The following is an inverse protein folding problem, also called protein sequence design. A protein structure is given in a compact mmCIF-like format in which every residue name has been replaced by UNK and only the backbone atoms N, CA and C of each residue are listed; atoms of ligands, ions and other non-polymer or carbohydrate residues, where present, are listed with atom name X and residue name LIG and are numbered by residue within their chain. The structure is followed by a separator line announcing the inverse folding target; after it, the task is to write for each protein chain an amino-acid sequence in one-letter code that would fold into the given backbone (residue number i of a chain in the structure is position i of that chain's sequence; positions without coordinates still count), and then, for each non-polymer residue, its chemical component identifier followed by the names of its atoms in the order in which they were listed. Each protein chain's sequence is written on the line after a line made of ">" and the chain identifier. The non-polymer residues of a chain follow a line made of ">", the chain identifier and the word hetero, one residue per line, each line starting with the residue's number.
data_IF_447379570929
#
_entry.id   IF_447379570929
#
_cell.length_a   1.000
_cell.length_b   1.000
_cell.length_c   1.000
_cell.angle_alpha   90.00
_cell.angle_beta   90.00
_cell.angle_gamma   90.00
#
_symmetry.space_group_name_H-M   'P 1'
#
loop_
_entity.id
_entity.type
_entity.pdbx_description
1 polymer ?
#
# COMPACT_ATOMS: atom_id res chain seq x y z
N UNK A 1 -11.27 -15.71 -16.58
CA UNK A 1 -10.96 -16.63 -15.41
C UNK A 1 -9.68 -17.10 -15.88
N UNK A 2 -8.78 -17.00 -14.57
CA UNK A 2 -7.36 -17.47 -14.36
C UNK A 2 -7.79 -19.11 -14.49
N UNK A 3 -6.59 -19.37 -16.00
CA UNK A 3 -6.23 -20.94 -15.80
C UNK A 3 -5.38 -21.45 -14.88
N UNK A 4 -5.69 -21.77 -13.05
CA UNK A 4 -4.88 -22.03 -12.08
C UNK A 4 -4.80 -23.68 -12.47
N UNK A 5 -4.23 -24.71 -12.64
CA UNK A 5 -4.00 -25.89 -12.43
C UNK A 5 -4.99 -26.49 -10.96
N UNK A 6 -5.56 -27.40 -11.08
CA UNK A 6 -6.29 -28.15 -10.04
C UNK A 6 -7.03 -27.12 -9.31
N UNK A 7 -7.63 -26.11 -9.60
CA UNK A 7 -8.72 -25.12 -9.32
C UNK A 7 -9.85 -24.96 -10.12
N UNK A 8 -11.18 -24.90 -9.32
CA UNK A 8 -11.80 -24.61 -9.80
C UNK A 8 -12.21 -22.96 -10.82
N UNK A 9 -12.48 -23.01 -11.84
CA UNK A 9 -12.34 -21.30 -12.06
C UNK A 9 -13.19 -20.30 -11.21
N UNK A 10 -14.27 -20.92 -10.36
CA UNK A 10 -15.09 -19.91 -9.71
C UNK A 10 -14.41 -19.95 -8.49
N UNK A 11 -13.53 -20.23 -8.32
CA UNK A 11 -12.57 -20.54 -6.84
C UNK A 11 -11.63 -18.84 -6.54
N UNK A 12 -11.70 -18.38 -5.12
CA UNK A 12 -10.93 -17.04 -5.45
C UNK A 12 -9.54 -16.86 -5.18
N UNK A 13 -8.66 -16.27 -5.99
CA UNK A 13 -7.27 -15.75 -6.49
C UNK A 13 -7.44 -15.04 -5.67
N UNK A 14 -5.89 -14.42 -5.47
CA UNK A 14 -5.52 -13.34 -4.98
C UNK A 14 -4.45 -12.48 -5.97
N UNK A 15 -4.43 -11.22 -6.02
CA UNK A 15 -3.68 -10.43 -6.84
C UNK A 15 -2.34 -9.66 -5.72
N UNK A 16 -1.46 -10.31 -5.49
CA UNK A 16 -0.25 -9.58 -5.10
C UNK A 16 0.27 -8.15 -5.61
N UNK A 17 -0.05 -7.18 -5.81
CA UNK A 17 0.77 -5.98 -6.21
C UNK A 17 1.58 -5.59 -5.56
N UNK A 18 2.94 -5.48 -6.49
CA UNK A 18 4.05 -4.66 -6.20
C UNK A 18 4.28 -3.66 -6.82
N UNK A 19 5.64 -2.74 -6.65
CA UNK A 19 5.55 -1.18 -7.07
C UNK A 19 7.15 -0.94 -6.32
N UNK A 20 7.72 -0.83 -7.57
CA UNK A 20 8.86 0.28 -6.75
C UNK A 20 8.61 1.19 -6.35
N UNK A 21 9.85 2.57 -6.03
CA UNK A 21 9.95 4.17 -6.54
C UNK A 21 9.29 4.41 -7.35
N UNK A 22 8.95 5.57 -7.47
CA UNK A 22 8.83 6.64 -9.10
C UNK A 22 9.75 7.09 -9.54
N UNK A 23 10.57 6.96 -8.34
CA UNK A 23 12.25 7.31 -8.75
C UNK A 23 13.23 6.73 -9.13
N UNK A 24 12.94 5.45 -9.19
CA UNK A 24 14.09 4.36 -9.93
C UNK A 24 14.05 4.57 -11.29
N UNK A 25 15.34 4.54 -11.82
CA UNK A 25 15.77 4.07 -13.40
C UNK A 25 14.74 3.23 -14.00
N UNK A 26 14.08 1.97 -13.14
CA UNK A 26 12.95 1.50 -14.29
C UNK A 26 12.09 1.06 -13.06
N UNK A 27 11.05 1.88 -13.22
CA UNK A 27 9.60 2.00 -12.62
C UNK A 27 8.94 0.46 -13.09
N UNK A 28 8.32 -0.39 -11.94
CA UNK A 28 7.51 -0.84 -12.19
C UNK A 28 6.32 -1.62 -11.42
N UNK A 29 5.81 -2.06 -11.83
CA UNK A 29 4.64 -2.38 -11.53
C UNK A 29 4.05 -4.00 -11.94
N UNK A 30 4.14 -4.59 -10.81
CA UNK A 30 3.78 -6.12 -10.91
C UNK A 30 2.71 -6.79 -10.26
N UNK A 31 1.59 -7.45 -11.07
CA UNK A 31 0.83 -8.11 -10.44
C UNK A 31 0.76 -9.52 -10.75
N UNK A 32 1.02 -10.38 -9.18
CA UNK A 32 1.47 -11.33 -9.24
C UNK A 32 -0.04 -12.28 -8.64
N UNK A 33 -0.50 -13.08 -9.49
CA UNK A 33 -1.70 -13.95 -9.20
C UNK A 33 -1.37 -15.39 -8.65
N UNK A 34 -1.96 -15.50 -7.25
CA UNK A 34 -1.17 -16.21 -6.39
C UNK A 34 -2.84 -17.16 -6.19
N UNK A 35 -2.83 -18.31 -5.48
CA UNK A 35 -4.04 -19.06 -5.38
C UNK A 35 -4.41 -18.89 -4.07
N UNK A 36 -3.94 -18.44 -3.07
CA UNK A 36 -3.41 -17.96 -1.58
C UNK A 36 -3.44 -16.60 -1.14
N UNK A 37 -3.34 -16.33 -0.40
CA UNK A 37 -2.70 -14.56 0.35
C UNK A 37 -1.64 -14.93 1.66
N UNK A 38 -1.24 -16.39 1.79
CA UNK A 38 -0.31 -16.49 2.93
C UNK A 38 0.89 -16.04 2.49
N UNK A 39 1.45 -15.94 3.82
CA UNK A 39 3.01 -15.41 3.74
C UNK A 39 4.06 -15.67 2.38
N UNK A 40 3.33 -16.99 1.90
CA UNK A 40 4.80 -18.05 1.27
C UNK A 40 5.03 -16.75 -0.05
N UNK A 41 3.96 -16.29 -0.05
CA UNK A 41 4.12 -15.48 -1.46
C UNK A 41 4.98 -14.51 -1.48
N UNK A 42 4.63 -13.47 -0.55
CA UNK A 42 5.87 -12.48 -0.46
C UNK A 42 6.90 -12.61 -0.43
N UNK A 43 7.31 -14.06 0.70
CA UNK A 43 8.30 -14.47 0.69
C UNK A 43 9.10 -15.03 -0.38
N UNK A 44 8.81 -15.80 -1.44
CA UNK A 44 8.90 -16.60 -2.47
C UNK A 44 9.26 -15.66 -3.03
N UNK A 45 8.60 -14.09 -3.94
CA UNK A 45 8.64 -13.21 -4.85
C UNK A 45 10.13 -12.21 -4.28
N UNK A 46 10.16 -11.32 -2.93
CA UNK A 46 10.71 -10.46 -2.25
C UNK A 46 12.25 -11.49 -1.53
N UNK A 47 11.56 -12.66 -1.37
CA UNK A 47 13.52 -13.38 -0.83
C UNK A 47 13.91 -12.59 0.10
N UNK A 48 15.54 -12.48 0.20
CA UNK A 48 16.41 -12.07 1.23
C UNK A 48 16.20 -10.25 1.06
N UNK A 49 14.65 -9.67 0.63
CA UNK A 49 15.14 -7.89 0.36
C UNK A 49 15.00 -7.57 1.44
N UNK A 50 16.17 -6.37 1.62
CA UNK A 50 16.69 -5.44 2.51
C UNK A 50 16.57 -4.01 2.75
N UNK A 51 15.67 -3.66 1.34
CA UNK A 51 15.26 -2.36 1.65
C UNK A 51 14.33 -1.58 2.24
N UNK A 52 13.14 -0.40 1.74
CA UNK A 52 12.35 -0.40 2.22
C UNK A 52 10.91 -1.07 1.99
N UNK A 53 10.04 -1.04 2.47
CA UNK A 53 9.06 -2.33 2.38
C UNK A 53 7.77 -1.29 3.25
N UNK A 54 7.01 -0.51 1.97
CA UNK A 54 5.63 0.67 2.04
C UNK A 54 4.50 -0.33 1.74
N UNK A 55 4.37 -1.30 3.18
CA UNK A 55 2.84 -2.14 3.12
C UNK A 55 1.39 -1.23 3.38
N UNK A 56 0.48 -2.26 3.42
CA UNK A 56 -1.46 -1.42 3.86
C UNK A 56 -0.93 -2.17 5.66
N UNK A 57 0.22 -2.58 6.17
CA UNK A 57 0.13 -3.52 7.25
C UNK A 57 -0.30 -4.39 7.24
N UNK A 58 -0.78 -5.60 6.10
CA UNK A 58 -1.30 -6.76 5.92
C UNK A 58 -0.28 -7.70 6.72
N UNK A 59 -0.16 -8.88 7.69
CA UNK A 59 0.42 -9.78 8.86
C UNK A 59 1.11 -10.30 7.78
N UNK A 60 0.73 -11.07 6.65
CA UNK A 60 1.71 -11.55 6.00
C UNK A 60 2.90 -10.74 5.75
N UNK A 61 3.19 -9.71 5.20
CA UNK A 61 4.42 -8.75 5.15
C UNK A 61 5.17 -8.93 6.29
N UNK A 62 4.95 -9.12 7.40
CA UNK A 62 5.76 -9.02 8.88
C UNK A 62 6.82 -10.08 8.98
N UNK A 63 6.68 -11.30 8.48
CA UNK A 63 7.97 -12.47 8.13
C UNK A 63 8.84 -11.83 6.87
N UNK A 64 8.99 -10.89 6.51
CA UNK A 64 10.30 -10.20 5.56
C UNK A 64 11.23 -9.34 6.45
N UNK A 65 11.25 -10.31 7.56
CA UNK A 65 12.81 -10.08 8.45
C UNK A 65 13.70 -9.07 8.03
N UNK A 66 13.69 -9.18 6.55
CA UNK A 66 14.95 -8.29 6.47
C UNK A 66 14.82 -6.59 5.71
N UNK A 67 14.01 -6.70 5.48
CA UNK A 67 13.25 -5.52 5.48
C UNK A 67 12.85 -4.15 6.07
N UNK A 68 13.04 -3.22 5.87
CA UNK A 68 12.62 -2.09 6.29
C UNK A 68 11.34 -1.27 6.57
N UNK A 69 9.91 -2.10 7.15
CA UNK A 69 9.24 -2.00 7.25
C UNK A 69 8.41 -0.54 7.30
N UNK A 70 7.50 -0.20 6.20
CA UNK A 70 6.69 1.42 6.52
C UNK A 70 5.75 1.24 6.54
N UNK A 71 4.91 2.29 6.72
CA UNK A 71 2.95 1.83 6.72
C UNK A 71 2.88 2.61 5.48
N UNK A 72 2.01 2.37 4.36
CA UNK A 72 1.29 3.11 3.75
C UNK A 72 0.34 4.38 4.27
N UNK A 73 0.38 5.11 4.23
CA UNK A 73 -0.31 6.86 4.40
C UNK A 73 -1.62 6.55 4.36
N UNK A 74 -1.75 6.06 2.90
CA UNK A 74 -3.08 5.54 2.14
C UNK A 74 -4.16 4.96 2.61
N UNK A 75 -3.69 3.68 3.23
CA UNK A 75 -3.54 2.90 3.98
C UNK A 75 -4.40 3.19 5.76
N UNK A 76 -3.65 4.30 6.26
CA UNK A 76 -3.57 3.81 7.61
C UNK A 76 -4.78 5.29 7.74
N UNK A 77 -4.72 6.77 6.60
CA UNK A 77 -5.77 7.44 6.56
C UNK A 77 -7.61 6.74 6.22
N UNK A 78 -7.39 6.04 5.19
CA UNK A 78 -8.59 5.35 5.14
C UNK A 78 -9.33 4.11 6.61
N UNK A 79 -8.14 3.84 7.23
CA UNK A 79 -8.64 3.15 8.41
C UNK A 79 -9.34 4.67 9.06
N UNK A 80 -8.66 5.36 9.39
CA UNK A 80 -8.83 6.73 10.20
C UNK A 80 -10.33 7.32 9.44
N UNK A 81 -10.57 7.21 8.48
CA UNK A 81 -12.17 7.76 7.80
C UNK A 81 -12.71 6.75 8.09
N UNK A 82 -12.68 5.42 8.05
CA UNK A 82 -13.67 4.31 8.62
C UNK A 82 -13.93 4.53 10.08
N UNK A 83 -12.90 4.78 10.96
CA UNK A 83 -13.37 4.76 12.33
C UNK A 83 -14.30 6.18 12.21
N UNK A 84 -13.74 7.22 11.86
CA UNK A 84 -14.48 8.61 11.89
C UNK A 84 -16.16 8.37 11.30
N UNK A 85 -16.60 7.90 10.35
CA UNK A 85 -17.48 7.04 9.64
C UNK A 85 -18.70 6.65 10.83
N UNK A 86 -17.71 5.66 11.52
CA UNK A 86 -18.61 4.38 12.53
C UNK A 86 -18.84 4.95 13.61
N UNK A 87 -18.59 6.20 14.32
CA UNK A 87 -18.93 7.09 14.67
C UNK A 87 -20.52 7.88 15.00
N UNK A 88 -21.14 7.76 16.37
CA UNK A 88 -22.80 8.48 16.41
C UNK A 88 -22.13 10.02 16.38
N UNK A 89 -21.19 10.55 16.79
CA UNK A 89 -20.91 12.05 16.96
C UNK A 89 -19.51 12.08 16.19
N UNK A 90 -19.94 13.49 15.88
CA UNK A 90 -18.32 13.62 14.91
C UNK A 90 -16.91 14.25 15.96
N UNK A 91 -16.21 14.19 15.39
CA UNK A 91 -14.74 14.74 16.19
C UNK A 91 -14.41 13.39 16.63
N UNK A 92 -13.37 13.96 17.94
CA UNK A 92 -12.35 12.95 18.55
C UNK A 92 -11.19 12.23 18.14
N UNK A 93 -10.69 11.15 18.71
CA UNK A 93 -9.49 10.96 17.93
C UNK A 93 -9.51 10.74 16.56
N UNK A 94 -9.97 9.76 15.35
CA UNK A 94 -10.31 9.75 14.13
C UNK A 94 -9.97 11.09 13.71
N UNK A 95 -10.76 12.24 13.76
CA UNK A 95 -10.88 12.93 13.32
C UNK A 95 -9.50 14.38 13.59
N UNK A 96 -8.91 13.89 15.18
CA UNK A 96 -7.82 14.57 15.52
C UNK A 96 -6.64 14.01 14.66
N UNK A 97 -6.77 12.43 14.36
CA UNK A 97 -5.40 11.63 13.16
C UNK A 97 -5.74 12.15 11.79
N UNK A 98 -6.78 12.26 11.07
CA UNK A 98 -7.11 12.95 9.41
C UNK A 98 -6.42 14.20 9.71
N UNK A 99 -6.39 15.27 10.92
CA UNK A 99 -5.74 16.39 10.26
C UNK A 99 -4.21 16.17 10.03
N UNK A 100 -3.71 15.48 10.89
CA UNK A 100 -2.55 15.03 10.19
C UNK A 100 -2.08 14.55 9.26
N UNK A 101 -2.82 14.12 8.57
CA UNK A 101 -3.23 13.59 6.84
C UNK A 101 -2.83 14.82 6.10
N UNK A 102 -3.66 16.04 6.40
CA UNK A 102 -4.28 17.29 5.56
C UNK A 102 -3.51 18.01 5.55
N UNK A 103 -2.43 18.26 6.85
CA UNK A 103 -1.31 19.09 6.60
C UNK A 103 -0.45 18.49 5.32
N UNK A 104 -0.65 19.79 4.38
CA UNK A 104 0.58 19.42 3.02
C UNK A 104 2.18 19.10 3.38
N UNK A 105 2.14 17.00 3.18
CA UNK A 105 3.51 17.14 2.94
C UNK A 105 3.75 17.58 1.96
N UNK A 106 4.62 18.80 1.19
CA UNK A 106 5.66 19.02 0.25
C UNK A 106 4.94 19.57 -0.77
N UNK A 107 3.21 20.13 -0.96
CA UNK A 107 2.40 20.79 -1.96
C UNK A 107 3.23 22.53 -2.12
N UNK A 108 4.28 23.03 -1.21
CA UNK A 108 4.77 24.07 -1.57
C UNK A 108 5.41 24.13 -3.30
N UNK A 109 6.06 23.35 -3.44
CA UNK A 109 6.81 22.54 -4.34
C UNK A 109 6.44 22.59 -6.23
N UNK A 110 5.33 22.46 -6.09
CA UNK A 110 5.10 22.00 -7.57
C UNK A 110 4.04 22.73 -8.25
N UNK A 111 3.65 23.89 -7.19
CA UNK A 111 2.50 25.22 -8.56
C UNK A 111 3.35 26.30 -8.81
N UNK A 112 4.84 26.23 -8.72
CA UNK A 112 5.53 27.37 -9.22
C UNK A 112 6.05 26.99 -10.36
N UNK A 113 6.37 26.02 -10.73
CA UNK A 113 7.30 25.46 -11.54
C UNK A 113 6.52 25.56 -13.25
N UNK A 114 5.18 25.25 -13.24
CA UNK A 114 4.06 25.97 -13.80
C UNK A 114 3.88 27.42 -14.21
N UNK A 115 4.43 28.27 -13.91
CA UNK A 115 3.81 29.82 -14.37
C UNK A 115 4.95 30.65 -14.67
N UNK A 116 6.12 30.05 -15.22
CA UNK A 116 7.03 30.91 -15.93
C UNK A 116 6.98 30.15 -17.39
N UNK A 117 6.79 29.68 -18.15
CA UNK A 117 6.61 29.52 -19.11
C UNK A 117 5.36 29.76 -20.06
N UNK A 118 4.40 31.12 -19.67
CA UNK A 118 4.03 31.21 -20.34
C UNK A 118 4.16 33.33 -20.70
#
# INVERSE_FOLDING_TARGET
>A
MLKEKGKEATSNSYMWAYRSSEDGDQPIVLLDYQPGRGQAHPQTFLGDYRGILASDGYTAWRTLHGATHVGCMAHSRRRFVEAFKARKKGGGQPEQALRFFEQPTGSKGRREAKARQR
#
